data_IF_561145607322
#
_entry.id   IF_561145607322
#
_cell.length_a   1.000
_cell.length_b   1.000
_cell.length_c   1.000
_cell.angle_alpha   90.00
_cell.angle_beta   90.00
_cell.angle_gamma   90.00
#
_symmetry.space_group_name_H-M   'P 1'
#
loop_
_entity.id
_entity.type
_entity.pdbx_description
1 polymer ?
#
# COMPACT_ATOMS: atom_id res chain seq x y z
N UNK A 1 5.26 -21.82 5.41
CA UNK A 1 6.22 -21.89 4.37
C UNK A 1 7.61 -21.22 4.49
N UNK A 2 8.72 -21.78 3.91
CA UNK A 2 10.01 -21.26 4.09
C UNK A 2 10.22 -20.11 3.43
N UNK A 3 9.62 -18.70 3.82
CA UNK A 3 10.17 -17.72 3.34
C UNK A 3 11.38 -17.07 3.71
N UNK A 4 12.38 -16.15 2.77
CA UNK A 4 12.14 -15.89 1.57
C UNK A 4 12.15 -16.84 0.40
N UNK A 5 11.09 -16.49 -0.20
CA UNK A 5 11.43 -17.68 -1.70
C UNK A 5 12.21 -17.99 -2.37
N UNK A 6 12.74 -16.96 -2.77
CA UNK A 6 14.11 -16.62 -3.79
C UNK A 6 15.44 -17.88 -3.08
N UNK A 7 15.40 -18.05 -1.45
CA UNK A 7 16.32 -19.00 -0.90
C UNK A 7 16.02 -20.84 -1.06
N UNK A 8 14.33 -20.35 -1.29
CA UNK A 8 14.15 -22.08 -2.40
C UNK A 8 13.73 -22.00 -3.32
N UNK A 9 14.31 -22.72 -4.10
CA UNK A 9 14.22 -22.48 -5.70
C UNK A 9 13.02 -23.41 -6.29
N UNK A 10 12.38 -24.43 -5.67
CA UNK A 10 11.47 -25.78 -5.39
C UNK A 10 10.05 -25.20 -5.12
N UNK A 11 10.00 -24.13 -3.53
CA UNK A 11 9.30 -23.38 -3.66
C UNK A 11 8.56 -21.79 -4.84
N UNK A 12 9.95 -20.75 -4.96
CA UNK A 12 9.79 -20.05 -5.92
C UNK A 12 8.89 -20.99 -7.37
N UNK A 13 9.71 -22.21 -7.76
CA UNK A 13 9.14 -23.01 -8.64
C UNK A 13 7.46 -23.18 -9.03
N UNK A 14 7.47 -24.25 -7.68
CA UNK A 14 5.67 -24.11 -7.45
C UNK A 14 4.66 -23.11 -7.37
N UNK A 15 5.27 -21.99 -7.08
CA UNK A 15 3.95 -20.84 -6.86
C UNK A 15 4.19 -20.55 -7.84
N UNK A 16 5.37 -20.34 -8.82
CA UNK A 16 5.30 -19.91 -10.82
C UNK A 16 4.44 -20.54 -11.49
N UNK A 17 4.47 -21.79 -11.48
CA UNK A 17 3.70 -23.06 -12.53
C UNK A 17 2.65 -23.72 -11.89
N UNK A 18 2.50 -23.95 -10.76
CA UNK A 18 1.72 -24.65 -10.10
C UNK A 18 0.65 -24.51 -9.08
N UNK A 19 0.33 -22.97 -8.80
CA UNK A 19 -0.30 -22.43 -8.12
C UNK A 19 -1.38 -21.22 -8.70
N UNK A 20 -1.73 -20.55 -8.69
CA UNK A 20 -2.81 -19.18 -9.07
C UNK A 20 -2.20 -18.31 -7.81
N UNK A 21 -1.11 -17.93 -7.72
CA UNK A 21 -0.03 -17.10 -6.90
C UNK A 21 -0.27 -15.80 -7.83
N UNK A 22 -0.51 -14.52 -7.39
CA UNK A 22 0.09 -13.83 -8.51
C UNK A 22 1.01 -13.16 -8.37
N UNK A 23 1.50 -12.85 -9.61
CA UNK A 23 3.02 -11.86 -9.63
C UNK A 23 4.13 -12.39 -8.72
N UNK A 24 4.68 -13.35 -8.68
CA UNK A 24 5.39 -14.05 -8.00
C UNK A 24 6.73 -13.98 -8.41
N UNK A 25 7.63 -12.65 -7.58
CA UNK A 25 8.40 -12.13 -8.32
C UNK A 25 9.94 -12.99 -7.09
N UNK A 26 10.86 -12.79 -7.64
CA UNK A 26 12.34 -13.42 -6.67
C UNK A 26 13.11 -12.00 -6.44
N UNK A 27 14.11 -12.27 -5.79
CA UNK A 27 15.39 -11.23 -6.24
C UNK A 27 15.54 -11.26 -7.76
N UNK A 28 16.24 -12.58 -8.17
CA UNK A 28 16.72 -12.21 -9.74
C UNK A 28 15.85 -11.92 -10.61
N UNK A 29 14.49 -11.18 -10.42
CA UNK A 29 13.73 -11.23 -11.36
C UNK A 29 14.22 -9.56 -12.48
N UNK A 30 14.08 -10.21 -13.75
CA UNK A 30 14.64 -9.27 -14.75
C UNK A 30 13.92 -7.55 -14.45
N UNK A 31 13.05 -7.69 -13.88
CA UNK A 31 11.89 -6.36 -13.60
C UNK A 31 12.65 -5.67 -12.15
N UNK A 32 13.47 -6.68 -11.33
CA UNK A 32 14.25 -6.09 -10.56
C UNK A 32 15.80 -5.59 -10.60
N UNK A 33 16.10 -4.34 -11.38
CA UNK A 33 17.52 -4.21 -11.79
C UNK A 33 18.19 -2.97 -10.92
N UNK A 34 17.66 -2.69 -10.32
CA UNK A 34 18.17 -1.20 -10.04
C UNK A 34 18.17 -1.16 -8.21
N UNK A 35 17.42 -1.65 -8.12
CA UNK A 35 17.17 -2.18 -6.09
C UNK A 35 17.24 -3.69 -6.15
N UNK A 36 18.04 -3.94 -5.19
CA UNK A 36 18.29 -5.10 -4.17
C UNK A 36 16.74 -5.32 -3.60
N UNK A 37 15.72 -6.25 -3.85
CA UNK A 37 14.43 -6.29 -2.54
C UNK A 37 14.91 -6.45 -1.60
N UNK A 38 16.17 -6.87 -0.62
CA UNK A 38 16.39 -7.38 0.19
C UNK A 38 16.76 -6.04 1.02
N UNK A 39 17.41 -5.06 0.08
CA UNK A 39 17.85 -3.45 0.77
C UNK A 39 16.36 -2.91 0.64
N UNK A 40 15.39 -2.48 -0.01
CA UNK A 40 14.60 -2.45 0.20
C UNK A 40 13.46 -2.65 1.54
N UNK A 41 13.61 -3.87 1.57
CA UNK A 41 13.17 -4.43 3.05
C UNK A 41 13.87 -4.15 4.08
N UNK A 42 14.90 -3.99 4.25
CA UNK A 42 16.11 -3.50 5.12
C UNK A 42 15.81 -2.31 5.72
N UNK A 43 15.10 -1.57 4.49
CA UNK A 43 15.01 0.19 4.44
C UNK A 43 13.66 -0.14 5.11
N UNK A 44 12.60 -0.61 5.23
CA UNK A 44 10.99 -0.48 5.64
C UNK A 44 11.25 -1.14 6.72
N UNK A 45 11.51 -1.89 7.07
CA UNK A 45 11.46 -2.97 7.98
C UNK A 45 10.88 -3.86 7.51
N UNK A 46 11.10 -5.64 8.19
CA UNK A 46 9.88 -6.59 8.37
C UNK A 46 8.94 -6.68 9.18
N UNK A 47 7.95 -6.69 8.44
CA UNK A 47 6.50 -6.92 9.32
C UNK A 47 6.38 -7.12 10.54
N UNK A 48 5.25 -6.85 11.86
CA UNK A 48 5.33 -7.76 12.81
C UNK A 48 4.91 -9.39 12.81
N UNK A 49 5.18 -9.72 13.50
CA UNK A 49 5.03 -11.62 13.49
C UNK A 49 4.00 -11.46 14.86
N UNK A 50 3.36 -12.96 14.50
CA UNK A 50 2.73 -13.65 15.75
C UNK A 50 3.59 -14.21 17.15
N UNK A 51 5.07 -14.21 16.66
CA UNK A 51 5.82 -15.40 17.27
C UNK A 51 6.90 -15.08 17.57
N UNK A 52 6.87 -13.26 17.43
CA UNK A 52 8.23 -12.62 17.72
C UNK A 52 8.31 -12.54 19.23
N UNK A 53 8.94 -13.29 20.25
CA UNK A 53 8.94 -13.11 22.00
C UNK A 53 10.18 -12.40 22.12
N UNK A 54 9.90 -11.24 22.80
CA UNK A 54 10.76 -10.66 23.71
C UNK A 54 12.05 -11.09 24.74
N UNK A 55 12.58 -12.04 23.48
CA UNK A 55 13.77 -12.80 24.24
C UNK A 55 14.93 -12.10 22.98
N UNK A 56 15.47 -11.14 23.80
CA UNK A 56 16.85 -10.90 22.79
C UNK A 56 17.41 -9.70 24.32
N UNK A 57 17.94 -10.29 25.06
CA UNK A 57 18.74 -9.04 25.83
C UNK A 57 20.25 -8.87 24.89
N UNK A 58 20.44 -8.21 24.00
CA UNK A 58 21.63 -7.63 23.25
C UNK A 58 21.39 -6.14 23.21
N UNK A 59 22.65 -5.56 24.01
CA UNK A 59 22.88 -3.89 23.65
C UNK A 59 23.77 -3.95 22.84
N UNK A 60 22.77 -2.81 21.82
CA UNK A 60 23.52 -2.40 20.38
C UNK A 60 22.40 -1.83 19.91
N UNK A 61 22.54 0.05 19.82
CA UNK A 61 21.00 0.30 19.10
C UNK A 61 20.84 -0.42 17.76
N UNK A 62 19.12 -0.07 17.79
CA UNK A 62 18.67 0.05 16.60
C UNK A 62 16.96 -0.98 16.77
N UNK A 63 15.73 0.07 17.24
CA UNK A 63 14.85 -0.21 18.01
C UNK A 63 13.67 -1.08 17.28
N UNK A 64 13.90 -2.54 17.76
CA UNK A 64 12.72 -3.13 17.47
C UNK A 64 12.55 -4.13 19.00
N UNK A 65 11.97 -4.01 19.60
CA UNK A 65 11.77 -4.55 20.82
C UNK A 65 10.17 -4.86 20.86
N UNK A 66 9.35 -4.83 20.24
CA UNK A 66 7.68 -5.21 20.59
C UNK A 66 6.51 -6.24 19.77
N UNK A 67 7.30 -7.10 18.05
CA UNK A 67 7.00 -7.73 17.27
C UNK A 67 5.37 -8.42 17.49
N UNK A 68 5.17 -9.13 18.59
CA UNK A 68 4.28 -9.72 19.19
C UNK A 68 2.95 -8.96 19.59
N UNK A 69 3.24 -8.64 20.47
CA UNK A 69 2.32 -7.54 21.09
C UNK A 69 1.47 -6.66 20.04
N UNK A 70 2.64 -5.70 19.19
CA UNK A 70 2.68 -5.22 18.01
C UNK A 70 1.30 -5.69 17.08
N UNK A 71 1.88 -6.99 16.65
CA UNK A 71 0.96 -7.86 15.88
C UNK A 71 -0.42 -7.99 16.19
N UNK A 72 -0.95 -8.52 17.44
CA UNK A 72 -2.16 -8.31 17.85
C UNK A 72 -2.93 -7.05 17.87
N UNK A 73 -2.69 -5.80 18.20
CA UNK A 73 -3.00 -4.78 17.78
C UNK A 73 -3.20 -3.96 16.62
N UNK A 74 -2.18 -4.37 15.60
CA UNK A 74 -2.64 -4.66 14.23
C UNK A 74 -3.84 -5.11 13.65
N UNK A 75 -3.75 -6.53 13.81
CA UNK A 75 -5.01 -7.51 13.75
C UNK A 75 -6.52 -7.20 14.00
N UNK A 76 -6.44 -6.34 15.82
CA UNK A 76 -7.62 -6.07 16.19
C UNK A 76 -7.93 -4.64 15.59
N UNK A 77 -7.02 -3.76 15.16
CA UNK A 77 -7.32 -2.59 13.99
C UNK A 77 -7.99 -2.97 12.54
N UNK A 78 -7.98 -3.86 11.78
CA UNK A 78 -8.51 -4.25 11.16
C UNK A 78 -9.79 -5.20 11.92
N UNK A 79 -10.58 -5.71 12.91
CA UNK A 79 -11.61 -6.59 13.32
C UNK A 79 -12.18 -5.03 13.55
N UNK A 80 -11.47 -4.53 14.02
CA UNK A 80 -12.23 -2.98 14.78
C UNK A 80 -12.70 -2.22 13.21
N UNK A 81 -12.52 -1.89 12.07
CA UNK A 81 -12.86 -1.69 10.69
C UNK A 81 -13.94 -2.80 10.19
N UNK A 82 -13.68 -4.02 10.60
CA UNK A 82 -14.62 -5.55 9.76
C UNK A 82 -15.82 -4.48 10.85
N UNK A 83 -15.91 -4.40 12.03
CA UNK A 83 -16.98 -4.04 12.60
C UNK A 83 -17.49 -2.83 12.25
N UNK A 84 -16.83 -1.92 12.65
CA UNK A 84 -17.44 -0.11 11.69
C UNK A 84 -18.33 -0.77 10.31
N UNK A 85 -17.12 -1.42 9.35
CA UNK A 85 -18.26 -1.40 8.53
C UNK A 85 -19.37 -2.27 8.38
N UNK A 86 -19.37 -3.34 9.41
CA UNK A 86 -20.85 -4.21 9.32
C UNK A 86 -21.85 -2.63 10.08
N UNK A 87 -21.69 -2.49 10.94
CA UNK A 87 -22.81 -1.34 12.10
C UNK A 87 -22.74 -0.07 11.15
N UNK A 88 -21.76 0.77 10.51
CA UNK A 88 -21.76 1.82 10.14
C UNK A 88 -21.54 2.17 8.19
N UNK A 89 -21.45 0.13 7.85
CA UNK A 89 -21.40 0.31 6.56
C UNK A 89 -21.61 1.64 5.29
N UNK A 90 -23.45 2.20 5.60
CA UNK A 90 -23.29 3.11 5.06
C UNK A 90 -23.65 4.50 5.19
N UNK A 91 -22.79 4.75 6.60
CA UNK A 91 -22.91 6.01 7.17
C UNK A 91 -21.34 6.96 6.17
N UNK A 92 -21.28 8.04 6.21
CA UNK A 92 -20.46 8.60 6.15
C UNK A 92 -19.12 8.18 6.62
N UNK A 93 -18.27 8.25 5.94
CA UNK A 93 -16.95 7.79 6.45
C UNK A 93 -16.57 9.28 7.36
N UNK A 94 -16.39 10.33 6.87
CA UNK A 94 -16.16 11.31 7.81
C UNK A 94 -16.83 11.53 9.17
N UNK A 95 -18.03 10.39 9.92
CA UNK A 95 -18.82 10.37 10.75
C UNK A 95 -17.94 8.91 11.48
N UNK A 96 -17.92 8.01 10.36
CA UNK A 96 -17.57 6.78 11.07
C UNK A 96 -16.53 6.23 11.41
N UNK A 97 -15.39 6.85 10.72
CA UNK A 97 -14.24 6.51 10.83
C UNK A 97 -13.08 7.47 11.52
N UNK A 98 -13.28 7.39 12.85
CA UNK A 98 -12.63 8.39 13.84
C UNK A 98 -11.21 8.65 13.39
N UNK A 99 -10.72 9.70 12.67
CA UNK A 99 -9.45 9.88 12.40
C UNK A 99 -8.79 9.60 11.45
N UNK A 100 -9.61 8.98 10.48
CA UNK A 100 -9.13 8.73 9.11
C UNK A 100 -9.30 10.27 7.91
N UNK A 101 -8.36 10.71 7.51
CA UNK A 101 -8.43 11.88 7.00
C UNK A 101 -8.65 11.74 5.45
N UNK A 102 -9.60 12.26 5.13
CA UNK A 102 -10.46 11.99 3.70
C UNK A 102 -9.47 13.14 3.13
N UNK A 103 -9.50 12.47 1.84
CA UNK A 103 -9.26 13.45 0.82
C UNK A 103 -10.89 14.54 0.27
N UNK A 104 -10.50 15.73 -0.16
CA UNK A 104 -12.02 16.28 -0.56
C UNK A 104 -12.68 15.29 -1.96
N UNK A 105 -11.75 14.61 -2.48
CA UNK A 105 -12.32 13.63 -3.47
C UNK A 105 -13.40 12.41 -2.96
N UNK A 106 -13.17 12.26 -1.98
CA UNK A 106 -14.11 11.22 -1.03
C UNK A 106 -14.91 12.08 0.23
N UNK A 107 -14.86 13.04 0.27
CA UNK A 107 -16.18 13.84 1.27
C UNK A 107 -17.56 13.39 1.25
N UNK A 108 -18.01 12.59 -0.20
CA UNK A 108 -18.99 11.42 -0.17
C UNK A 108 -19.55 10.74 0.30
N UNK A 109 -18.07 9.77 0.19
CA UNK A 109 -18.15 8.74 0.53
C UNK A 109 -18.59 7.72 1.60
N UNK A 110 -19.12 6.80 2.01
CA UNK A 110 -19.94 6.18 2.83
C UNK A 110 -18.62 4.78 3.55
N UNK A 111 -18.76 4.73 4.81
CA UNK A 111 -17.46 3.47 5.05
C UNK A 111 -16.97 2.21 3.85
N UNK A 112 -18.66 1.98 3.22
CA UNK A 112 -18.38 0.51 2.37
C UNK A 112 -17.84 1.82 0.68
N UNK A 113 -18.26 2.65 0.79
CA UNK A 113 -17.15 3.34 -0.73
C UNK A 113 -15.94 3.33 -0.25
N UNK A 114 -15.39 3.78 0.82
CA UNK A 114 -13.95 3.81 1.06
C UNK A 114 -13.59 2.14 0.66
N UNK A 115 -14.01 1.45 1.83
CA UNK A 115 -13.72 -0.07 1.08
C UNK A 115 -13.76 -0.51 0.17
N UNK A 116 -14.81 -0.21 -0.95
CA UNK A 116 -15.07 -0.72 -2.35
C UNK A 116 -13.95 0.46 -3.56
N UNK A 117 -13.56 1.30 -3.27
CA UNK A 117 -12.78 2.31 -3.88
C UNK A 117 -11.30 1.81 -4.05
N UNK A 118 -11.14 0.84 -3.68
CA UNK A 118 -9.86 -0.09 -3.95
C UNK A 118 -9.94 -1.16 -4.56
N UNK A 119 -11.15 -2.11 -4.46
CA UNK A 119 -11.36 -2.93 -4.72
C UNK A 119 -11.07 -3.80 -6.28
N UNK A 120 -11.35 -2.91 -7.57
CA UNK A 120 -10.97 -3.55 -8.37
C UNK A 120 -10.93 -2.29 -9.23
N UNK A 121 -10.04 -1.68 -8.73
CA UNK A 121 -9.56 -0.30 -9.78
C UNK A 121 -8.65 -0.38 -10.71
N UNK A 122 -8.90 0.28 -11.67
CA UNK A 122 -7.99 0.32 -12.65
C UNK A 122 -6.83 1.21 -11.83
N UNK A 123 -5.40 0.62 -11.77
CA UNK A 123 -4.20 0.80 -11.29
C UNK A 123 -3.71 2.68 -11.33
N UNK A 124 -3.79 3.24 -10.02
CA UNK A 124 -3.70 4.92 -9.98
C UNK A 124 -5.15 5.49 -10.70
N UNK A 125 -6.29 5.30 -10.08
CA UNK A 125 -7.73 5.58 -10.66
C UNK A 125 -7.64 7.06 -10.05
N UNK A 126 -7.67 6.55 -8.54
CA UNK A 126 -7.91 7.74 -7.59
C UNK A 126 -6.82 9.29 -7.61
N UNK A 127 -5.52 8.78 -7.95
CA UNK A 127 -4.97 9.79 -8.42
C UNK A 127 -4.97 10.39 -9.97
N UNK A 128 -5.34 9.71 -10.83
CA UNK A 128 -6.02 10.12 -11.81
C UNK A 128 -7.14 11.14 -11.86
N UNK A 129 -7.79 10.98 -11.07
CA UNK A 129 -9.43 11.59 -10.76
C UNK A 129 -8.75 12.92 -10.34
N UNK A 130 -7.58 12.92 -9.15
CA UNK A 130 -7.21 13.76 -8.36
C UNK A 130 -6.48 14.55 -9.24
N UNK A 131 -5.34 14.56 -10.24
CA UNK A 131 -4.87 15.12 -11.58
C UNK A 131 -5.82 15.93 -12.10
N UNK A 132 -6.67 15.36 -12.69
CA UNK A 132 -7.76 15.84 -13.44
C UNK A 132 -8.87 17.14 -12.48
N UNK A 133 -8.74 16.61 -11.40
CA UNK A 133 -9.56 18.23 -10.93
C UNK A 133 -8.26 18.74 -10.48
N UNK A 134 -7.48 18.90 -10.17
CA UNK A 134 -5.60 19.83 -9.83
C UNK A 134 -5.65 20.34 -11.22
N UNK A 135 -5.31 20.02 -12.23
CA UNK A 135 -5.66 20.57 -13.43
C UNK A 135 -6.57 21.69 -13.68
N UNK A 136 -7.64 21.10 -13.54
CA UNK A 136 -8.94 21.94 -13.77
C UNK A 136 -8.46 23.65 -12.84
N UNK A 137 -8.12 23.37 -12.01
CA UNK A 137 -8.20 24.67 -10.81
C UNK A 137 -8.70 24.31 -9.43
N UNK A 138 -9.07 23.09 -9.26
CA UNK A 138 -9.81 22.76 -8.21
C UNK A 138 -9.95 23.49 -6.70
N UNK A 139 -8.32 23.30 -7.08
CA UNK A 139 -7.57 23.88 -5.44
C UNK A 139 -6.66 25.49 -5.90
N UNK A 140 -6.87 25.97 -6.91
CA UNK A 140 -6.24 26.69 -7.52
C UNK A 140 -5.60 26.99 -8.43
N UNK A 141 -4.44 28.04 -8.83
CA UNK A 141 -3.47 27.62 -10.12
C UNK A 141 -2.93 26.77 -9.83
N UNK A 142 -2.30 26.32 -11.27
CA UNK A 142 -1.12 25.12 -11.71
C UNK A 142 -0.35 26.03 -12.24
N UNK A 143 0.73 25.09 -11.58
CA UNK A 143 2.33 25.66 -11.89
C UNK A 143 3.24 24.75 -11.74
N UNK A 144 3.80 24.43 -13.24
CA UNK A 144 4.56 23.36 -13.38
C UNK A 144 6.12 23.71 -12.91
N UNK A 145 6.97 22.99 -12.18
CA UNK A 145 8.33 23.78 -12.27
C UNK A 145 8.96 23.42 -14.04
N UNK A 146 9.30 24.40 -14.03
CA UNK A 146 10.22 24.46 -15.38
C UNK A 146 11.55 24.69 -15.11
N UNK A 147 11.73 24.57 -14.23
CA UNK A 147 13.63 24.03 -13.92
C UNK A 147 13.86 22.99 -13.59
N UNK A 148 12.68 22.09 -13.32
CA UNK A 148 12.97 20.64 -13.56
C UNK A 148 12.34 19.96 -14.79
N UNK A 149 11.45 20.21 -15.18
CA UNK A 149 10.69 20.02 -16.86
C UNK A 149 11.42 21.21 -17.52
N UNK A 150 12.16 21.16 -18.56
CA UNK A 150 12.31 22.23 -18.85
C UNK A 150 11.05 22.32 -20.49
N UNK A 151 10.47 23.91 -20.78
CA UNK A 151 9.91 23.83 -22.22
C UNK A 151 10.30 23.91 -23.03
N UNK A 152 9.53 23.06 -24.02
CA UNK A 152 9.77 22.61 -25.54
C UNK A 152 9.39 23.75 -26.09
N UNK A 153 8.27 24.66 -25.72
CA UNK A 153 8.05 25.58 -26.55
C UNK A 153 7.08 26.22 -25.70
N UNK A 154 6.37 27.65 -26.44
CA UNK A 154 5.76 28.80 -25.00
C UNK A 154 4.40 28.04 -25.09
N UNK A 155 3.68 27.30 -25.18
CA UNK A 155 2.30 26.18 -25.10
C UNK A 155 3.06 24.60 -25.33
N UNK A 156 3.14 24.31 -24.13
CA UNK A 156 3.32 23.21 -24.21
C UNK A 156 2.90 21.84 -23.66
N UNK A 157 1.71 21.34 -24.36
CA UNK A 157 0.68 20.34 -24.06
C UNK A 157 0.90 19.19 -23.14
N UNK A 158 2.44 18.56 -23.96
CA UNK A 158 3.40 17.15 -24.00
C UNK A 158 3.78 17.09 -22.61
N UNK A 159 4.67 18.18 -22.42
CA UNK A 159 5.31 18.88 -21.25
C UNK A 159 4.37 19.14 -19.62
N UNK A 160 3.24 19.06 -20.15
CA UNK A 160 2.15 19.37 -19.00
C UNK A 160 1.20 17.81 -19.00
N UNK A 161 0.00 18.05 -19.10
CA UNK A 161 -1.01 17.31 -18.80
C UNK A 161 -1.05 15.68 -19.17
N UNK A 162 -0.18 15.82 -20.40
CA UNK A 162 0.53 14.15 -20.87
C UNK A 162 0.89 13.67 -20.05
N UNK A 163 2.45 14.60 -19.41
CA UNK A 163 3.14 14.18 -18.35
C UNK A 163 2.67 13.43 -17.40
N UNK A 164 1.83 14.24 -16.68
CA UNK A 164 1.51 13.99 -15.38
C UNK A 164 0.49 12.64 -15.52
N UNK A 165 -0.07 12.36 -16.81
CA UNK A 165 -0.71 11.01 -17.18
C UNK A 165 0.62 10.17 -17.29
N UNK A 166 1.80 9.97 -17.89
CA UNK A 166 2.78 9.29 -17.67
C UNK A 166 3.36 8.77 -16.85
N UNK A 167 3.34 9.81 -15.85
CA UNK A 167 4.33 9.83 -14.61
C UNK A 167 3.21 9.08 -13.70
N UNK A 168 1.75 9.11 -13.93
CA UNK A 168 0.97 8.57 -12.83
C UNK A 168 1.02 7.11 -12.90
N UNK A 169 1.08 6.83 -14.78
CA UNK A 169 1.07 5.15 -14.71
C UNK A 169 2.72 4.61 -14.69
N UNK A 170 3.85 5.65 -15.07
CA UNK A 170 5.26 4.96 -14.40
C UNK A 170 5.34 4.78 -13.13
N UNK A 171 5.05 5.36 -11.99
CA UNK A 171 5.26 5.12 -10.90
C UNK A 171 4.79 3.74 -9.86
N UNK A 172 3.36 3.40 -11.12
CA UNK A 172 2.78 2.16 -10.50
C UNK A 172 3.49 1.37 -11.25
N UNK A 173 4.15 1.25 -12.01
CA UNK A 173 4.89 0.52 -13.24
C UNK A 173 6.28 0.17 -12.27
N UNK A 174 6.97 1.01 -12.03
CA UNK A 174 8.70 1.05 -11.42
C UNK A 174 8.54 -0.06 -10.08
N UNK A 175 7.63 0.70 -9.11
CA UNK A 175 7.72 0.12 -7.84
C UNK A 175 7.08 -0.92 -8.13
N UNK A 176 6.02 -1.44 -9.05
CA UNK A 176 5.47 -3.09 -9.12
C UNK A 176 5.93 -4.54 -8.63
N UNK A 177 7.30 -4.61 -9.30
CA UNK A 177 7.90 -5.65 -9.01
C UNK A 177 8.64 -5.82 -8.04
N UNK A 178 9.44 -4.77 -7.39
CA UNK A 178 10.05 -4.80 -6.02
C UNK A 178 8.84 -4.43 -4.92
N UNK A 179 7.56 -4.50 -5.03
CA UNK A 179 6.76 -4.47 -4.01
C UNK A 179 6.56 -5.95 -3.62
N UNK A 180 6.15 -6.63 -5.42
CA UNK A 180 6.02 -8.07 -5.01
C UNK A 180 7.17 -8.94 -4.63
N UNK A 181 8.29 -8.82 -5.55
CA UNK A 181 9.46 -8.83 -4.58
C UNK A 181 9.60 -9.27 -3.21
N UNK A 182 9.17 -7.94 -2.53
CA UNK A 182 9.33 -7.75 -1.00
C UNK A 182 8.15 -8.55 -0.12
N UNK A 183 6.73 -8.78 -0.94
CA UNK A 183 5.89 -9.76 -0.64
C UNK A 183 6.45 -11.63 -0.75
N UNK A 184 7.02 -12.00 -1.90
CA UNK A 184 7.86 -12.90 -1.29
C UNK A 184 8.78 -12.86 -0.79
N UNK A 185 9.46 -12.27 -0.16
CA UNK A 185 10.42 -12.22 0.72
C UNK A 185 9.92 -12.41 1.93
N UNK A 186 8.97 -11.57 2.75
CA UNK A 186 8.76 -11.44 3.95
C UNK A 186 7.54 -12.56 4.07
N UNK A 187 6.40 -12.93 2.84
CA UNK A 187 5.40 -14.07 3.36
C UNK A 187 4.45 -14.08 3.89
N UNK A 188 4.16 -12.35 4.59
CA UNK A 188 3.32 -12.34 5.86
C UNK A 188 1.76 -12.91 5.49
N UNK A 189 1.47 -13.62 5.80
CA UNK A 189 -0.46 -13.77 5.96
C UNK A 189 -1.32 -12.95 5.92
N UNK A 190 -2.79 -12.87 5.15
CA UNK A 190 -3.76 -12.01 5.22
C UNK A 190 -4.38 -12.13 6.61
N UNK A 191 -5.37 -10.81 6.94
CA UNK A 191 -5.91 -10.94 8.05
C UNK A 191 -7.04 -11.99 8.16
N UNK A 192 -7.73 -12.03 6.55
CA UNK A 192 -8.37 -13.43 6.54
C UNK A 192 -8.17 -14.69 7.43
N UNK A 193 -6.75 -14.88 6.76
CA UNK A 193 -6.01 -16.32 6.60
C UNK A 193 -5.38 -16.60 8.33
N UNK A 194 -4.89 -15.19 9.02
CA UNK A 194 -4.72 -15.29 10.40
C UNK A 194 -6.03 -15.86 11.43
N UNK A 195 -6.98 -15.38 11.17
CA UNK A 195 -8.59 -14.90 11.32
C UNK A 195 -9.00 -16.36 11.05
N UNK A 196 -8.90 -17.23 10.35
CA UNK A 196 -9.13 -18.76 9.85
C UNK A 196 -8.15 -19.30 10.54
N UNK A 197 -6.86 -19.33 10.78
CA UNK A 197 -5.80 -19.82 11.46
C UNK A 197 -5.93 -20.01 13.42
N UNK A 198 -6.54 -18.67 13.55
CA UNK A 198 -7.19 -18.65 15.04
C UNK A 198 -8.36 -19.29 15.39
N UNK A 199 -9.41 -19.53 14.70
CA UNK A 199 -10.81 -19.78 14.77
C UNK A 199 -10.25 -21.66 14.30
N UNK A 200 -9.41 -22.25 13.58
CA UNK A 200 -8.85 -23.27 13.73
C UNK A 200 -8.21 -23.51 14.86
N UNK A 201 -7.43 -23.01 15.64
CA UNK A 201 -6.57 -23.36 16.78
C UNK A 201 -5.66 -23.74 16.05
N UNK A 202 -5.28 -23.17 14.82
CA UNK A 202 -3.49 -23.49 14.59
C UNK A 202 -2.63 -22.67 14.55
N UNK A 203 -3.03 -21.51 14.98
CA UNK A 203 -1.91 -20.80 15.91
C UNK A 203 -2.27 -20.57 17.64
N UNK A 204 -1.03 -21.01 18.19
CA UNK A 204 -0.80 -20.64 19.45
C UNK A 204 -0.27 -19.03 20.12
N UNK A 205 -0.15 -18.94 21.66
CA UNK A 205 0.36 -18.18 21.77
C UNK A 205 -0.83 -16.45 21.64
N UNK A 206 -2.26 -16.61 20.94
CA UNK A 206 -2.73 -16.00 20.79
C UNK A 206 -3.58 -15.12 22.13
N UNK A 207 -3.72 -13.78 22.28
CA UNK A 207 -4.32 -12.79 23.21
C UNK A 207 -6.12 -13.45 23.59
N UNK A 208 -6.47 -13.72 25.13
CA UNK A 208 -7.70 -14.01 25.15
C UNK A 208 -8.33 -13.10 24.56
N UNK A 209 -8.42 -11.88 24.67
CA UNK A 209 -8.93 -10.63 24.24
C UNK A 209 -9.01 -10.29 22.98
N UNK A 210 -8.02 -10.79 22.03
CA UNK A 210 -8.11 -11.38 20.46
C UNK A 210 -9.05 -12.38 20.28
N UNK A 211 -8.58 -13.70 20.46
CA UNK A 211 -9.93 -14.71 20.53
C UNK A 211 -11.42 -14.22 20.33
N UNK A 212 -11.40 -13.62 22.25
CA UNK A 212 -13.00 -13.00 22.55
C UNK A 212 -13.82 -12.13 21.33
N UNK A 213 -12.98 -11.22 20.81
CA UNK A 213 -13.28 -10.72 19.90
C UNK A 213 -13.61 -11.03 18.33
N UNK A 214 -12.76 -11.96 17.99
CA UNK A 214 -13.08 -12.71 16.66
C UNK A 214 -14.35 -13.66 17.01
N UNK A 215 -14.45 -14.10 17.89
CA UNK A 215 -15.23 -14.94 18.07
C UNK A 215 -16.66 -14.05 18.18
N UNK A 216 -16.83 -13.22 18.84
CA UNK A 216 -18.25 -12.44 18.78
C UNK A 216 -18.48 -11.84 17.69
N UNK A 217 -16.92 -11.78 16.79
CA UNK A 217 -17.38 -10.60 15.41
C UNK A 217 -17.98 -11.89 14.23
N UNK A 218 -17.32 -13.13 14.70
CA UNK A 218 -18.22 -14.07 13.58
C UNK A 218 -18.96 -15.18 14.15
N UNK A 219 -19.48 -14.77 14.95
CA UNK A 219 -20.84 -15.57 16.12
C UNK A 219 -21.59 -16.28 14.86
N UNK A 220 -21.71 -15.94 13.63
CA UNK A 220 -22.49 -16.51 12.88
C UNK A 220 -22.23 -17.68 11.63
N UNK A 221 -23.43 -18.47 12.18
CA UNK A 221 -22.35 -20.04 11.69
C UNK A 221 -21.98 -20.28 9.69
N UNK A 222 -22.05 -19.21 9.31
CA UNK A 222 -22.12 -18.78 7.99
C UNK A 222 -20.60 -18.12 7.45
N UNK A 223 -20.16 -17.71 8.17
CA UNK A 223 -19.29 -16.52 8.53
C UNK A 223 -17.70 -17.45 7.64
N UNK A 224 -17.60 -17.00 6.45
CA UNK A 224 -16.55 -17.78 5.97
C UNK A 224 -15.54 -17.02 6.10
N UNK A 225 -14.05 -17.55 5.74
CA UNK A 225 -12.80 -16.58 5.99
C UNK A 225 -13.25 -14.88 5.13
N UNK A 226 -13.67 -15.51 3.64
CA UNK A 226 -13.57 -14.12 2.92
C UNK A 226 -14.98 -13.45 3.59
N UNK A 227 -15.85 -13.61 4.14
CA UNK A 227 -16.95 -12.81 4.40
C UNK A 227 -16.28 -11.92 6.01
N UNK A 228 -14.95 -11.88 5.85
CA UNK A 228 -13.90 -11.11 6.87
C UNK A 228 -13.84 -9.67 6.24
N UNK A 229 -14.01 -9.91 4.90
CA UNK A 229 -13.24 -9.00 3.92
C UNK A 229 -14.30 -8.06 3.38
N UNK A 230 -14.40 -7.14 2.57
CA UNK A 230 -15.45 -5.98 2.02
C UNK A 230 -15.33 -6.92 0.65
N UNK A 231 -14.60 -8.22 0.52
CA UNK A 231 -14.44 -8.57 -1.25
C UNK A 231 -15.21 -9.88 -0.90
N UNK A 232 -15.98 -10.28 -1.83
CA UNK A 232 -16.84 -11.64 -1.60
C UNK A 232 -15.53 -12.71 -1.79
N UNK A 233 -14.83 -12.55 -2.77
CA UNK A 233 -13.75 -13.31 -3.00
C UNK A 233 -12.28 -13.57 -1.86
N UNK A 234 -12.56 -12.51 -0.97
CA UNK A 234 -11.52 -12.41 -0.20
C UNK A 234 -10.28 -11.27 -0.61
N UNK A 235 -9.50 -11.75 -0.21
CA UNK A 235 -7.64 -10.95 -0.40
C UNK A 235 -7.51 -11.36 -1.21
N UNK A 236 -6.92 -10.60 -2.16
CA UNK A 236 -5.81 -10.87 -3.13
C UNK A 236 -4.67 -11.98 -3.20
N UNK A 237 -4.79 -12.99 -4.23
CA UNK A 237 -3.67 -14.42 -4.09
C UNK A 237 -2.18 -14.18 -3.80
N UNK A 238 -1.85 -12.55 -2.80
CA UNK A 238 -0.23 -12.56 -2.65
C UNK A 238 -0.18 -12.34 -1.45
N UNK A 239 1.00 -12.49 -0.78
CA UNK A 239 1.42 -11.97 0.82
C UNK A 239 0.64 -10.48 0.81
N UNK A 240 0.83 -10.45 2.31
CA UNK A 240 0.04 -9.16 2.79
C UNK A 240 1.17 -8.16 2.72
N UNK A 241 2.26 -8.29 3.70
CA UNK A 241 3.23 -7.32 3.34
C UNK A 241 4.23 -7.37 2.42
N UNK A 242 4.97 -5.88 1.76
CA UNK A 242 4.00 -4.69 1.78
C UNK A 242 2.77 -4.39 0.65
N UNK A 243 1.88 -3.09 1.33
CA UNK A 243 0.54 -3.11 -0.02
C UNK A 243 1.09 -2.32 -0.98
N UNK A 244 0.83 -3.42 -1.83
CA UNK A 244 0.97 -3.05 -3.84
C UNK A 244 0.02 -1.28 -3.49
N UNK A 245 -1.20 -1.61 -3.36
CA UNK A 245 -1.52 -0.30 -3.84
C UNK A 245 -0.95 1.25 -3.01
N UNK A 246 -0.43 0.91 -1.49
CA UNK A 246 0.14 1.70 -1.02
C UNK A 246 1.73 2.06 -1.53
N UNK A 247 1.99 1.37 -2.47
CA UNK A 247 3.47 1.77 -3.20
C UNK A 247 3.34 2.11 -4.09
N UNK A 248 1.98 2.07 -4.85
CA UNK A 248 1.80 2.68 -6.33
C UNK A 248 0.93 3.92 -5.76
N UNK A 249 0.50 4.45 -4.64
CA UNK A 249 0.29 5.10 -4.33
C UNK A 249 1.45 6.23 -3.62
N UNK A 250 2.27 6.80 -4.88
CA UNK A 250 3.47 7.59 -4.72
C UNK A 250 3.34 8.86 -5.26
N UNK A 251 2.18 9.47 -6.02
CA UNK A 251 1.71 10.45 -6.85
C UNK A 251 2.22 12.05 -6.29
N UNK A 252 1.89 11.79 -4.37
CA UNK A 252 2.35 12.89 -4.05
C UNK A 252 4.70 13.46 -4.07
N UNK A 253 4.67 12.19 -3.88
CA UNK A 253 6.23 12.52 -4.32
C UNK A 253 6.71 12.71 -5.61
N UNK A 254 6.30 12.27 -6.93
CA UNK A 254 6.88 12.77 -8.32
C UNK A 254 6.20 14.24 -8.35
N UNK A 255 4.70 14.38 -7.83
CA UNK A 255 3.83 15.60 -8.64
C UNK A 255 5.05 16.52 -7.80
N UNK A 256 5.30 16.67 -6.28
CA UNK A 256 5.66 17.65 -5.87
C UNK A 256 7.49 18.24 -6.42
N UNK A 257 7.73 17.19 -7.10
CA UNK A 257 9.20 17.31 -7.66
C UNK A 257 9.10 18.19 -9.14
N UNK A 258 7.83 17.93 -10.17
CA UNK A 258 7.72 18.41 -11.30
C UNK A 258 6.41 19.55 -11.44
N UNK A 259 6.25 20.10 -10.32
CA UNK A 259 4.95 20.85 -9.93
C UNK A 259 5.05 22.06 -8.68
N UNK A 260 5.05 23.34 -9.09
CA UNK A 260 5.07 24.44 -7.82
C UNK A 260 3.81 24.34 -6.75
N UNK A 261 3.44 23.22 -6.40
CA UNK A 261 1.90 22.74 -5.78
C UNK A 261 2.27 23.85 -4.50
N UNK A 262 0.66 24.19 -4.48
CA UNK A 262 0.32 25.08 -2.96
C UNK A 262 0.27 24.44 -1.76
N UNK A 263 0.32 24.68 -0.73
CA UNK A 263 0.07 23.72 0.64
C UNK A 263 -1.08 23.06 0.70
N UNK A 264 -2.55 23.15 -0.25
CA UNK A 264 -3.75 22.81 0.10
C UNK A 264 -3.45 21.82 -1.19
N UNK A 265 -3.03 21.78 -2.90
CA UNK A 265 -2.42 20.82 -3.39
C UNK A 265 -1.65 19.83 -2.72
N UNK A 266 -0.50 19.92 -2.42
CA UNK A 266 0.57 19.49 -2.00
C UNK A 266 -0.27 18.15 -0.59
N UNK A 267 -0.99 18.90 0.15
CA UNK A 267 -1.80 17.96 1.10
C UNK A 267 -2.78 17.66 0.77
N UNK A 268 -3.45 17.50 -0.33
CA UNK A 268 -4.59 16.49 -1.00
C UNK A 268 -3.93 15.66 -1.81
N UNK A 269 -2.41 16.10 -2.29
CA UNK A 269 -1.87 14.72 -3.00
C UNK A 269 -1.92 13.99 -1.80
N UNK A 270 -1.16 13.98 -1.25
CA UNK A 270 -0.84 13.01 0.43
C UNK A 270 -1.56 12.39 0.43
N UNK A 271 -3.16 12.88 0.97
CA UNK A 271 -4.62 12.79 1.13
C UNK A 271 -4.81 11.65 0.91
N UNK A 272 -4.86 11.96 -0.41
CA UNK A 272 -5.12 11.04 -1.93
C UNK A 272 -4.30 9.78 -1.64
N UNK A 273 -3.05 9.28 -1.76
CA UNK A 273 -2.10 8.15 -1.63
C UNK A 273 -2.39 7.63 -0.18
N UNK A 274 -2.70 8.29 0.70
CA UNK A 274 -2.69 7.50 2.28
C UNK A 274 -4.39 6.92 1.83
N UNK A 275 -4.99 7.52 1.58
CA UNK A 275 -6.56 7.42 1.71
C UNK A 275 -6.77 5.99 1.06
N UNK A 276 -6.19 5.72 -0.24
CA UNK A 276 -5.86 4.74 -1.28
C UNK A 276 -5.26 3.34 -0.24
N UNK A 277 -4.23 3.76 0.31
CA UNK A 277 -3.33 2.79 1.09
C UNK A 277 -4.59 2.58 2.64
N UNK A 278 -4.98 3.82 3.85
CA UNK A 278 -5.85 2.94 4.37
C UNK A 278 -6.78 2.27 4.18
N UNK A 279 -7.60 2.63 2.75
CA UNK A 279 -8.75 2.15 2.20
C UNK A 279 -8.37 0.27 2.26
N UNK A 280 -7.70 -0.16 1.95
CA UNK A 280 -7.39 -1.46 2.35
C UNK A 280 -7.52 -1.96 3.59
N UNK A 281 -6.85 -1.43 5.00
CA UNK A 281 -7.47 -1.84 6.06
C UNK A 281 -8.68 -1.72 6.51
N UNK A 282 -9.50 -0.81 5.64
CA UNK A 282 -10.99 -0.35 6.17
C UNK A 282 -11.87 -1.37 5.03
N UNK A 283 -11.00 -2.23 4.27
CA UNK A 283 -11.92 -3.52 3.44
C UNK A 283 -11.11 -4.89 4.22
N UNK A 284 -10.05 -4.77 5.06
CA UNK A 284 -10.18 -6.20 5.60
C UNK A 284 -8.72 -6.45 5.17
N UNK A 285 -8.06 -6.30 3.94
CA UNK A 285 -7.39 -6.99 3.28
C UNK A 285 -6.22 -6.92 3.62
N UNK A 286 -5.54 -5.83 4.24
CA UNK A 286 -3.88 -5.33 4.84
C UNK A 286 -4.10 -4.77 6.40
N UNK A 287 -2.93 -4.88 6.97
CA UNK A 287 -2.73 -4.67 8.06
C UNK A 287 -2.00 -3.11 7.90
N UNK A 288 -1.89 -1.85 8.99
CA UNK A 288 -1.32 -1.04 9.07
C UNK A 288 -0.18 -0.84 8.42
N UNK A 289 0.33 -1.44 9.11
CA UNK A 289 1.89 -1.45 8.89
C UNK A 289 2.35 -1.91 7.46
N UNK A 290 1.28 -2.65 6.84
CA UNK A 290 1.45 -2.83 5.63
C UNK A 290 1.58 -1.96 4.68
N UNK A 291 0.57 -0.66 4.92
CA UNK A 291 0.33 0.48 4.09
C UNK A 291 1.07 1.35 4.48
N UNK A 292 2.15 1.91 5.23
CA UNK A 292 2.80 2.60 5.82
C UNK A 292 4.12 1.68 5.19
N UNK A 293 4.71 0.58 4.98
CA UNK A 293 5.68 -0.20 4.20
C UNK A 293 5.32 -0.18 3.06
N UNK A 294 4.44 -0.02 2.43
CA UNK A 294 4.34 -0.04 1.01
C UNK A 294 4.11 1.51 0.95
N UNK A 295 3.85 2.69 1.08
CA UNK A 295 4.18 4.14 1.01
C UNK A 295 5.67 4.16 0.77
N UNK A 296 6.11 4.07 2.10
CA UNK A 296 7.40 4.10 1.97
C UNK A 296 8.43 3.76 1.21
N UNK A 297 8.33 2.23 0.81
CA UNK A 297 8.80 1.80 -0.24
C UNK A 297 8.41 2.74 -1.54
N UNK A 298 7.83 3.08 -1.93
CA UNK A 298 6.83 3.52 -3.27
C UNK A 298 7.83 5.20 -3.14
N UNK A 299 7.75 5.52 -2.05
CA UNK A 299 8.01 6.77 -2.04
C UNK A 299 9.50 6.86 -2.42
N UNK A 300 10.09 5.47 -1.97
CA UNK A 300 12.25 5.99 -1.69
C UNK A 300 12.43 5.22 -3.41
N UNK A 301 11.63 4.06 -3.76
CA UNK A 301 11.73 4.05 -5.42
C UNK A 301 12.02 5.11 -6.58
N UNK A 302 10.57 5.90 -6.56
CA UNK A 302 10.48 6.40 -6.83
C UNK A 302 11.25 7.55 -6.75
N UNK A 303 11.83 7.93 -5.70
CA UNK A 303 12.51 9.35 -5.15
C UNK A 303 14.03 9.03 -6.35
N UNK A 304 14.23 7.92 -5.85
CA UNK A 304 15.65 7.27 -6.76
C UNK A 304 15.43 7.36 -8.39
N UNK A 305 14.85 6.79 -9.16
CA UNK A 305 14.06 6.53 -10.19
C UNK A 305 13.76 7.41 -10.91
N UNK A 306 12.98 8.76 -10.49
CA UNK A 306 12.23 10.08 -10.84
C UNK A 306 13.61 10.78 -11.15
N UNK A 307 14.85 11.00 -11.11
CA UNK A 307 16.02 11.87 -11.83
C UNK A 307 16.10 11.36 -13.27
N UNK A 308 15.98 9.94 -13.65
CA UNK A 308 16.64 9.31 -14.72
C UNK A 308 15.46 9.15 -15.62
N UNK A 309 14.31 8.65 -15.15
CA UNK A 309 13.31 8.99 -15.82
C UNK A 309 12.97 10.34 -16.44
N UNK A 310 12.73 11.22 -15.99
CA UNK A 310 12.62 12.83 -16.22
C UNK A 310 13.87 13.11 -17.41
N UNK A 311 15.24 12.88 -16.92
CA UNK A 311 15.79 13.16 -17.95
C UNK A 311 15.95 12.30 -19.29
N UNK A 312 15.55 11.00 -19.74
CA UNK A 312 15.43 10.43 -20.23
C UNK A 312 14.08 10.61 -21.10
N UNK A 313 13.01 10.74 -20.63
CA UNK A 313 11.74 11.01 -21.62
C UNK A 313 11.78 12.49 -21.54
N UNK A 314 11.87 13.64 -20.93
CA UNK A 314 11.78 15.03 -20.98
C UNK A 314 12.94 15.73 -20.95
N UNK A 315 14.46 15.56 -21.03
CA UNK A 315 15.15 16.19 -21.06
C UNK A 315 15.77 16.63 -19.67
N UNK A 316 15.15 16.68 -18.62
CA UNK A 316 15.56 17.05 -16.88
C UNK A 316 17.03 16.64 -17.37
N UNK A 317 17.26 17.92 -16.49
CA UNK A 317 18.80 17.70 -15.38
C UNK A 317 18.69 17.14 -13.84
N UNK A 318 19.67 15.56 -14.38
CA UNK A 318 19.17 15.10 -12.82
C UNK A 318 19.57 15.57 -11.30
N UNK A 319 20.51 16.94 -12.03
CA UNK A 319 20.79 17.22 -10.39
C UNK A 319 19.87 18.41 -10.01
N UNK A 320 18.70 18.54 -10.89
CA UNK A 320 17.65 19.89 -10.48
C UNK A 320 16.40 19.30 -10.23
N UNK A 321 16.12 17.38 -10.15
CA UNK A 321 15.01 16.74 -9.60
C UNK A 321 15.03 16.57 -8.43
#
# INVERSE_FOLDING_TARGET
>A
SSFPIGLNPSTACMLKNKTDAVSVVTSDDYECRNHDVRDLVEMVGLPASPSSSSSGGGTGGGGGTGGGAEYWALLMDVIEMHEIRRDHGNELASDALPGFPLPDQWESFTVNDVAMAVHDEYPGLHQSLFLSHLVRGRWGPVEYDRNVVPERCQSDFLRSIVMLADLNQWGIRIVGPYNFGAKYFAGRSRPEEMICAILSRKVTGVPPAVRRRIQRTLSVPSATPESFTAYPEGSPRHPSWPAMHSAASCMSTWLAAVMNLSPIQHCQSILIDYAVARARTVAGVHYEDDNIAGLRMGEYIVREELPYHLMEMYGSDIDAV
#
